data_IF_364427271668
#
_entry.id   IF_364427271668
#
_cell.length_a   1.000
_cell.length_b   1.000
_cell.length_c   1.000
_cell.angle_alpha   90.00
_cell.angle_beta   90.00
_cell.angle_gamma   90.00
#
_symmetry.space_group_name_H-M   'P 1'
#
loop_
_entity.id
_entity.type
_entity.pdbx_description
1 polymer ?
#
# COMPACT_ATOMS: atom_id res chain seq x y z
N UNK A 1 4.93 -0.89 11.10
CA UNK A 1 4.50 -0.30 9.78
C UNK A 1 6.00 0.29 9.41
N UNK A 2 6.58 1.43 10.18
CA UNK A 2 7.84 2.10 10.30
C UNK A 2 9.09 1.67 9.86
N UNK A 3 9.30 0.62 10.58
CA UNK A 3 10.39 -0.28 10.01
C UNK A 3 10.53 -0.94 9.10
N UNK A 4 9.49 -1.50 8.42
CA UNK A 4 9.20 -2.26 7.25
C UNK A 4 9.60 -1.23 5.78
N UNK A 5 8.77 0.16 6.27
CA UNK A 5 8.98 1.14 5.03
C UNK A 5 10.30 1.56 5.17
N UNK A 6 11.11 1.61 6.32
CA UNK A 6 12.42 1.77 6.29
C UNK A 6 13.57 1.27 5.35
N UNK A 7 12.96 -0.39 5.55
CA UNK A 7 13.78 -1.72 4.48
C UNK A 7 13.20 -1.86 3.34
N UNK A 8 11.78 -0.99 2.76
CA UNK A 8 11.67 -0.66 1.86
C UNK A 8 12.29 0.30 1.03
N UNK A 9 12.95 1.20 1.95
CA UNK A 9 13.21 2.65 1.02
C UNK A 9 15.20 2.35 1.17
N UNK A 10 15.51 1.67 2.06
CA UNK A 10 16.64 1.57 2.18
C UNK A 10 17.52 0.37 1.34
N UNK A 11 16.48 -0.85 0.85
CA UNK A 11 17.44 -1.72 0.25
C UNK A 11 16.82 -1.33 -1.45
N UNK A 12 16.27 -0.91 -1.49
CA UNK A 12 16.53 0.17 -3.39
C UNK A 12 17.54 0.89 -3.02
N UNK A 13 17.48 1.62 -2.42
CA UNK A 13 18.89 2.74 -2.83
C UNK A 13 20.33 1.84 -2.73
N UNK A 14 20.26 1.07 -2.33
CA UNK A 14 21.94 0.27 -1.85
C UNK A 14 21.76 -0.58 -3.12
N UNK A 15 21.22 -0.43 -3.98
CA UNK A 15 21.07 -0.97 -5.35
C UNK A 15 20.74 0.09 -6.93
N UNK A 16 21.07 1.40 -6.39
CA UNK A 16 20.64 2.72 -6.58
C UNK A 16 19.69 2.93 -7.29
N UNK A 17 18.25 2.06 -6.98
CA UNK A 17 16.72 2.66 -7.47
C UNK A 17 16.29 3.58 -5.81
N UNK A 18 15.21 4.43 -6.64
CA UNK A 18 14.46 5.13 -5.82
C UNK A 18 13.37 4.78 -5.48
N UNK A 19 12.54 5.05 -4.71
CA UNK A 19 11.26 5.09 -4.57
C UNK A 19 10.34 6.16 -5.36
N UNK A 20 9.36 5.65 -6.33
CA UNK A 20 8.34 7.06 -6.83
C UNK A 20 7.59 7.09 -6.09
N UNK A 21 7.45 8.26 -5.43
CA UNK A 21 6.45 8.64 -4.28
C UNK A 21 5.12 9.09 -4.53
N UNK A 22 5.38 9.26 -6.20
CA UNK A 22 3.50 9.71 -6.69
C UNK A 22 2.92 8.76 -7.10
N UNK A 23 4.37 7.46 -7.33
CA UNK A 23 3.34 6.16 -7.91
C UNK A 23 2.62 5.07 -6.56
N UNK A 24 3.72 5.29 -5.35
CA UNK A 24 3.60 4.70 -3.96
C UNK A 24 2.80 5.12 -3.34
N UNK A 25 1.64 4.59 -2.74
CA UNK A 25 0.50 4.50 -2.05
C UNK A 25 0.63 3.34 -0.54
N UNK A 26 0.00 3.83 0.31
CA UNK A 26 -0.33 2.74 1.48
C UNK A 26 -1.39 2.21 1.37
N UNK A 27 -1.50 0.97 1.07
CA UNK A 27 -2.34 0.23 1.55
C UNK A 27 -2.83 -0.49 2.97
N UNK A 28 -3.94 -0.31 3.54
CA UNK A 28 -3.87 -0.65 5.23
C UNK A 28 -4.72 -1.66 5.21
N UNK A 29 -4.85 -3.27 5.47
CA UNK A 29 -5.93 -3.90 5.99
C UNK A 29 -6.02 -4.58 6.97
N UNK A 30 -7.08 -4.20 7.60
CA UNK A 30 -7.02 -4.71 9.31
C UNK A 30 -6.26 -3.63 10.07
N UNK A 31 -6.20 -2.61 9.64
CA UNK A 31 -5.29 -1.71 10.48
C UNK A 31 -6.50 -0.96 11.45
N UNK A 32 -6.07 -0.80 12.85
CA UNK A 32 -7.13 0.22 13.22
C UNK A 32 -6.23 1.62 13.56
N UNK A 33 -4.72 1.97 13.18
CA UNK A 33 -4.01 2.74 13.24
C UNK A 33 -4.57 3.54 11.77
N UNK A 34 -4.19 4.76 11.62
CA UNK A 34 -4.15 5.89 10.53
C UNK A 34 -2.98 6.56 11.12
N UNK A 35 -1.99 6.00 11.56
CA UNK A 35 -0.55 6.67 11.54
C UNK A 35 0.40 6.90 10.42
N UNK A 36 0.05 8.42 9.72
CA UNK A 36 1.08 8.72 8.43
C UNK A 36 2.48 8.03 8.21
N UNK A 37 2.48 7.20 7.30
CA UNK A 37 3.89 6.54 6.72
C UNK A 37 4.88 7.13 6.13
N UNK A 38 5.50 8.56 6.77
CA UNK A 38 6.65 8.99 5.70
C UNK A 38 7.40 8.18 5.44
N UNK A 39 7.91 8.32 3.68
CA UNK A 39 9.00 7.96 2.97
C UNK A 39 9.35 8.96 2.83
N UNK A 40 11.22 9.20 2.85
CA UNK A 40 12.01 10.32 2.76
C UNK A 40 11.46 11.57 3.10
N UNK A 41 10.68 11.92 3.61
CA UNK A 41 10.04 12.92 4.23
C UNK A 41 8.87 13.15 4.12
N UNK A 42 8.77 12.60 3.53
CA UNK A 42 6.81 13.21 2.79
C UNK A 42 5.59 11.83 3.41
N UNK A 43 4.61 12.37 3.53
CA UNK A 43 3.52 11.22 4.08
C UNK A 43 3.32 10.13 2.56
N UNK A 44 3.14 9.31 2.01
CA UNK A 44 2.76 8.89 1.52
C UNK A 44 0.51 8.55 0.86
N UNK A 45 0.36 9.11 0.64
CA UNK A 45 -1.36 8.34 0.33
C UNK A 45 -1.52 6.98 0.59
N UNK A 46 -3.00 7.16 1.31
CA UNK A 46 -3.55 5.73 1.49
C UNK A 46 -4.50 5.41 0.60
N UNK A 47 -4.69 4.51 0.43
CA UNK A 47 -5.68 3.70 -0.88
C UNK A 47 -6.64 2.49 -0.37
N UNK A 48 -8.01 2.79 -0.72
CA UNK A 48 -9.12 2.05 -0.04
C UNK A 48 -9.51 0.56 -0.45
N UNK A 49 -8.76 0.46 -2.15
CA UNK A 49 -9.07 -0.40 -2.52
C UNK A 49 -7.86 -0.72 -3.58
N UNK A 50 -7.39 -1.71 -4.23
CA UNK A 50 -6.44 -2.20 -5.56
C UNK A 50 -6.48 -3.29 -6.13
N UNK A 51 -6.32 -3.54 -7.36
CA UNK A 51 -6.53 -4.46 -8.17
C UNK A 51 -4.70 -5.29 -7.98
N UNK A 52 -4.64 -6.82 -7.33
CA UNK A 52 -3.62 -7.04 -8.08
C UNK A 52 -3.58 -8.75 -8.18
N UNK A 53 -3.14 -8.77 -8.78
CA UNK A 53 -2.98 -10.07 -10.41
C UNK A 53 -5.03 -10.62 -10.17
N UNK A 54 -5.29 -9.45 -11.09
CA UNK A 54 -7.04 -9.79 -11.38
C UNK A 54 -8.15 -9.47 -10.54
N UNK A 55 -8.03 -9.63 -8.90
CA UNK A 55 -8.31 -9.93 -7.69
C UNK A 55 -8.19 -8.14 -7.08
N UNK A 56 -9.22 -8.04 -6.64
CA UNK A 56 -9.82 -6.34 -5.61
C UNK A 56 -9.47 -6.55 -4.18
N UNK A 57 -8.34 -6.25 -3.92
CA UNK A 57 -8.21 -6.41 -2.76
C UNK A 57 -8.80 -4.86 -2.05
N UNK A 58 -9.55 -4.93 -0.82
CA UNK A 58 -10.09 -3.88 -0.08
C UNK A 58 -9.41 -3.90 1.22
N UNK A 59 -9.39 -2.28 1.83
CA UNK A 59 -8.72 -1.73 3.01
C UNK A 59 -9.82 -2.50 4.45
N UNK A 60 -10.93 -3.17 4.00
CA UNK A 60 -11.25 -4.26 5.00
C UNK A 60 -10.72 -5.47 5.19
N UNK A 61 -9.66 -5.86 3.90
CA UNK A 61 -9.49 -7.11 4.11
C UNK A 61 -10.25 -8.39 3.61
N UNK A 62 -11.62 -7.78 2.83
CA UNK A 62 -12.70 -8.84 2.35
C UNK A 62 -12.34 -9.24 0.96
N UNK A 63 -12.69 -10.50 0.31
CA UNK A 63 -13.22 -10.15 -0.97
C UNK A 63 -14.35 -10.47 -1.45
N UNK A 64 -15.25 -9.33 -0.62
CA UNK A 64 -16.85 -8.95 -1.16
C UNK A 64 -17.17 -8.15 -2.41
N UNK A 65 -15.79 -7.62 -2.51
CA UNK A 65 -15.85 -6.50 -3.65
C UNK A 65 -15.16 -7.11 -5.04
N UNK A 66 -14.41 -8.00 -4.72
CA UNK A 66 -13.98 -8.87 -5.67
C UNK A 66 -15.29 -9.50 -6.41
N UNK A 67 -15.70 -10.79 -5.26
CA UNK A 67 -16.69 -11.19 -5.55
C UNK A 67 -18.07 -10.24 -6.52
N UNK A 68 -18.38 -9.43 -5.97
CA UNK A 68 -19.23 -8.87 -6.71
C UNK A 68 -19.56 -8.04 -7.49
N UNK A 69 -17.69 -7.43 -8.09
CA UNK A 69 -16.95 -7.22 -9.31
C UNK A 69 -17.59 -8.39 -10.43
N UNK A 70 -17.01 -9.60 -9.80
CA UNK A 70 -17.00 -10.72 -10.59
C UNK A 70 -18.52 -11.27 -10.61
N UNK A 71 -19.08 -11.25 -10.26
CA UNK A 71 -20.08 -11.94 -10.58
C UNK A 71 -21.76 -11.07 -11.27
N UNK A 72 -21.49 -10.04 -10.51
CA UNK A 72 -22.69 -9.13 -11.16
C UNK A 72 -23.94 -8.76 -10.18
#
# INVERSE_FOLDING_TARGET
MQEKTKMAADNPARLGLTINRGKSKVFRTNASNNTPIPVQGEALEEMESFTYLCSILDNQGCTDADVITRIG
#
